data_IF_128892256071
#
_entry.id   IF_128892256071
#
_cell.length_a   1.000
_cell.length_b   1.000
_cell.length_c   1.000
_cell.angle_alpha   90.00
_cell.angle_beta   90.00
_cell.angle_gamma   90.00
#
_symmetry.space_group_name_H-M   'P 1'
#
loop_
_entity.id
_entity.type
_entity.pdbx_description
1 polymer ?
#
# COMPACT_ATOMS: atom_id res chain seq x y z
N UNK A 1 31.17 77.55 -30.66
CA UNK A 1 30.08 76.62 -29.76
C UNK A 1 29.18 75.81 -30.92
N UNK A 2 29.61 74.73 -30.97
CA UNK A 2 28.88 73.95 -31.91
C UNK A 2 27.93 72.87 -30.76
N UNK A 3 26.75 72.42 -31.24
CA UNK A 3 25.75 71.80 -30.36
C UNK A 3 26.45 70.37 -31.06
N UNK A 4 27.03 69.38 -30.08
CA UNK A 4 27.03 68.26 -30.00
C UNK A 4 25.34 67.48 -30.40
N UNK A 5 24.86 66.52 -31.40
CA UNK A 5 23.89 65.55 -31.30
C UNK A 5 24.21 64.31 -31.51
N UNK A 6 23.25 64.12 -30.33
CA UNK A 6 24.26 62.20 -29.99
C UNK A 6 22.75 61.92 -30.65
N UNK A 7 23.11 60.79 -31.29
CA UNK A 7 22.05 59.86 -31.92
C UNK A 7 21.39 58.82 -31.16
N UNK A 8 20.72 58.53 -31.03
CA UNK A 8 19.81 57.73 -30.38
C UNK A 8 20.24 55.99 -30.66
N UNK A 9 20.65 55.18 -29.69
CA UNK A 9 20.87 53.83 -29.83
C UNK A 9 19.61 53.18 -29.85
N UNK A 10 19.41 52.92 -31.07
CA UNK A 10 18.50 51.35 -31.36
C UNK A 10 19.03 49.91 -30.52
N UNK A 11 18.40 49.88 -29.54
CA UNK A 11 18.21 48.59 -28.64
C UNK A 11 17.11 47.38 -29.96
N UNK A 12 17.91 46.73 -30.47
CA UNK A 12 17.48 45.38 -31.28
C UNK A 12 16.77 44.66 -30.04
N UNK A 13 15.54 44.44 -29.85
CA UNK A 13 14.89 43.72 -29.20
C UNK A 13 15.21 42.39 -29.87
N UNK A 14 15.59 41.09 -29.31
CA UNK A 14 15.76 39.78 -29.97
C UNK A 14 14.26 39.14 -29.32
N UNK A 15 13.08 39.12 -30.08
CA UNK A 15 12.02 38.36 -29.85
C UNK A 15 13.00 36.78 -30.45
N UNK A 16 12.89 35.91 -28.98
CA UNK A 16 13.34 34.32 -28.72
C UNK A 16 12.27 33.86 -29.14
N UNK A 17 11.45 33.85 -30.13
CA UNK A 17 10.15 32.70 -30.63
C UNK A 17 10.31 31.22 -29.79
N UNK A 18 9.83 30.48 -28.14
CA UNK A 18 10.21 29.84 -27.89
C UNK A 18 9.17 28.70 -28.90
N UNK A 19 9.20 27.92 -29.77
CA UNK A 19 8.47 26.73 -30.45
C UNK A 19 7.98 25.89 -29.04
N UNK A 20 6.90 26.05 -29.30
CA UNK A 20 6.09 24.71 -28.31
C UNK A 20 6.88 23.53 -28.52
N UNK A 21 7.52 23.41 -27.68
CA UNK A 21 7.63 21.24 -27.49
C UNK A 21 6.52 21.06 -27.18
N UNK A 22 6.18 20.40 -28.64
CA UNK A 22 5.47 19.27 -29.07
C UNK A 22 5.59 18.48 -27.82
N UNK A 23 4.53 18.39 -27.08
CA UNK A 23 4.41 16.89 -26.12
C UNK A 23 4.23 16.13 -27.00
N UNK A 24 4.49 14.79 -27.30
CA UNK A 24 4.88 13.34 -27.99
C UNK A 24 2.97 12.93 -27.77
N UNK A 25 1.98 13.39 -28.32
CA UNK A 25 1.10 12.62 -27.93
C UNK A 25 0.99 10.88 -27.79
N UNK A 26 1.11 10.38 -26.53
CA UNK A 26 0.67 9.03 -26.55
C UNK A 26 0.00 8.27 -26.94
N UNK A 27 -0.02 7.65 -28.20
CA UNK A 27 -1.24 6.81 -28.47
C UNK A 27 -1.32 6.16 -28.23
N UNK A 28 -3.24 5.95 -27.97
CA UNK A 28 -3.68 4.83 -27.45
C UNK A 28 -3.47 3.33 -27.50
N UNK A 29 -2.58 2.99 -28.73
CA UNK A 29 -1.87 1.72 -28.71
C UNK A 29 -0.75 1.87 -27.46
N UNK A 30 -0.26 2.94 -27.68
CA UNK A 30 0.94 2.91 -26.56
C UNK A 30 0.70 2.69 -25.01
N UNK A 31 -0.65 3.23 -24.21
CA UNK A 31 -1.38 3.39 -23.24
C UNK A 31 -2.14 1.64 -23.29
N UNK A 32 -2.44 0.99 -24.12
CA UNK A 32 -3.29 0.04 -24.30
C UNK A 32 -1.97 -0.83 -23.64
N UNK A 33 -0.29 -0.59 -24.92
CA UNK A 33 0.50 -1.71 -24.36
C UNK A 33 0.77 -1.57 -22.89
N UNK A 34 1.29 -0.47 -22.56
CA UNK A 34 1.56 -0.34 -21.16
C UNK A 34 0.79 -0.97 -20.28
N UNK A 35 -0.67 -0.88 -20.25
CA UNK A 35 -1.73 -1.60 -19.33
C UNK A 35 -1.53 -2.82 -19.22
N UNK A 36 -1.49 -3.55 -20.77
CA UNK A 36 -1.43 -5.25 -21.18
C UNK A 36 0.22 -5.55 -20.30
N UNK A 37 1.50 -4.53 -20.10
CA UNK A 37 2.09 -4.83 -19.34
C UNK A 37 2.23 -4.91 -17.83
N UNK A 38 1.46 -4.40 -16.95
CA UNK A 38 0.81 -3.98 -15.89
C UNK A 38 0.42 -4.75 -15.33
N UNK A 39 0.08 -4.95 -13.64
CA UNK A 39 -0.31 -6.00 -12.90
C UNK A 39 -1.73 -5.97 -12.46
N UNK A 40 -2.76 -4.83 -13.47
CA UNK A 40 -3.86 -4.62 -13.69
C UNK A 40 -4.58 -5.64 -14.83
N UNK A 41 -3.65 -5.73 -15.38
CA UNK A 41 -4.35 -7.03 -16.89
C UNK A 41 -3.69 -8.18 -16.43
N UNK A 42 -3.29 -8.36 -15.84
CA UNK A 42 -2.18 -9.81 -15.21
C UNK A 42 -3.68 -10.99 -15.25
N UNK A 43 -4.47 -11.33 -16.62
CA UNK A 43 -6.11 -11.34 -16.56
C UNK A 43 -5.70 -13.38 -15.89
N UNK A 44 -4.28 -13.80 -16.03
CA UNK A 44 -3.78 -15.32 -15.68
C UNK A 44 -3.02 -15.29 -13.60
N UNK A 45 -3.21 -14.24 -13.60
CA UNK A 45 -2.83 -14.18 -12.02
C UNK A 45 -3.54 -14.67 -11.10
N UNK A 46 -3.30 -15.22 -9.95
CA UNK A 46 -4.14 -15.54 -8.44
C UNK A 46 -5.19 -14.20 -7.88
N UNK A 47 -5.17 -13.01 -8.69
CA UNK A 47 -6.13 -11.82 -8.19
C UNK A 47 -7.31 -11.93 -8.80
N UNK A 48 -6.99 -12.54 -10.44
CA UNK A 48 -8.09 -12.34 -11.32
C UNK A 48 -9.10 -14.31 -11.62
N UNK A 49 -7.88 -15.00 -10.99
CA UNK A 49 -8.57 -16.42 -11.47
C UNK A 49 -9.21 -17.47 -10.64
N UNK A 50 -8.98 -16.58 -9.08
CA UNK A 50 -9.20 -16.97 -7.44
C UNK A 50 -10.41 -17.69 -7.54
N UNK A 51 -11.85 -17.43 -8.37
CA UNK A 51 -12.65 -17.54 -8.38
C UNK A 51 -13.47 -18.57 -9.49
N UNK A 52 -12.58 -18.65 -10.94
CA UNK A 52 -12.64 -19.11 -11.75
C UNK A 52 -13.62 -20.78 -11.75
N UNK A 53 -12.91 -21.28 -10.72
CA UNK A 53 -14.01 -22.74 -10.29
C UNK A 53 -15.37 -22.59 -9.71
N UNK A 54 -15.90 -21.30 -8.91
CA UNK A 54 -16.79 -20.89 -8.47
C UNK A 54 -17.79 -20.31 -9.44
N UNK A 55 -17.51 -20.19 -10.49
CA UNK A 55 -18.41 -19.03 -11.63
C UNK A 55 -18.74 -17.50 -11.37
N UNK A 56 -18.37 -17.07 -10.25
CA UNK A 56 -18.69 -15.52 -9.75
C UNK A 56 -17.42 -15.14 -9.07
N UNK A 57 -17.37 -13.51 -9.07
CA UNK A 57 -16.28 -13.51 -8.03
C UNK A 57 -17.14 -12.76 -6.88
N UNK A 58 -16.76 -13.46 -5.46
CA UNK A 58 -18.27 -12.67 -4.73
C UNK A 58 -18.21 -11.17 -4.16
N UNK A 59 -19.33 -10.43 -4.09
CA UNK A 59 -19.84 -9.00 -3.68
C UNK A 59 -18.60 -8.15 -3.26
N UNK A 60 -18.43 -9.07 -1.86
CA UNK A 60 -17.42 -8.65 -1.06
C UNK A 60 -15.59 -8.56 -1.83
N UNK A 61 -15.15 -8.60 -2.96
CA UNK A 61 -14.26 -9.08 -3.39
C UNK A 61 -14.32 -8.44 -4.82
N UNK A 62 -15.20 -8.75 -5.40
CA UNK A 62 -15.50 -7.86 -6.84
C UNK A 62 -14.87 -6.65 -6.99
N UNK A 63 -15.57 -5.50 -6.52
CA UNK A 63 -14.75 -4.43 -6.46
C UNK A 63 -13.42 -4.24 -6.67
N UNK A 64 -12.25 -5.05 -6.21
CA UNK A 64 -11.16 -4.92 -6.52
C UNK A 64 -10.89 -5.92 -7.19
N UNK A 65 -11.47 -7.26 -7.86
CA UNK A 65 -10.96 -8.39 -8.38
C UNK A 65 -11.70 -8.53 -9.63
N UNK A 66 -12.56 -7.64 -9.98
CA UNK A 66 -13.39 -7.57 -11.68
C UNK A 66 -14.05 -6.13 -12.24
N UNK A 67 -13.54 -5.68 -13.52
CA UNK A 67 -14.28 -4.70 -13.86
C UNK A 67 -15.97 -4.30 -13.45
N UNK A 68 -16.26 -5.47 -13.39
CA UNK A 68 -18.09 -5.74 -12.83
C UNK A 68 -18.17 -5.10 -12.09
N UNK A 69 -17.69 -5.60 -10.70
CA UNK A 69 -17.84 -5.31 -9.45
C UNK A 69 -17.12 -3.64 -9.09
N UNK A 70 -16.16 -3.36 -9.91
CA UNK A 70 -15.81 -1.82 -9.84
C UNK A 70 -16.97 -0.89 -10.24
N UNK A 71 -17.49 -1.59 -11.78
CA UNK A 71 -18.50 -0.64 -11.85
C UNK A 71 -19.55 -0.43 -11.30
N UNK A 72 -20.07 -1.46 -10.48
CA UNK A 72 -21.11 -1.54 -9.54
C UNK A 72 -20.54 -1.20 -8.53
N UNK A 73 -19.87 -1.08 -7.48
CA UNK A 73 -19.12 -0.20 -6.71
C UNK A 73 -19.63 1.42 -6.72
N UNK A 74 -18.88 1.75 -8.01
CA UNK A 74 -18.87 2.88 -8.50
C UNK A 74 -20.34 3.71 -8.67
N UNK A 75 -21.40 2.80 -8.91
CA UNK A 75 -22.50 3.28 -9.72
C UNK A 75 -23.06 3.44 -10.52
N UNK A 76 -22.08 2.68 -11.51
CA UNK A 76 -21.84 3.18 -12.83
C UNK A 76 -22.65 2.19 -13.44
N UNK A 77 -23.41 1.26 -13.23
CA UNK A 77 -24.44 0.21 -13.54
C UNK A 77 -25.88 0.50 -12.67
N UNK A 78 -26.21 1.92 -12.51
CA UNK A 78 -27.52 2.08 -11.81
C UNK A 78 -27.95 1.66 -10.91
N UNK A 79 -26.61 1.05 -9.90
CA UNK A 79 -26.50 0.68 -8.92
C UNK A 79 -26.49 1.85 -7.52
N UNK A 80 -26.64 1.85 -6.51
CA UNK A 80 -25.90 2.57 -5.37
C UNK A 80 -24.14 2.78 -5.33
N UNK A 81 -23.89 3.98 -5.40
CA UNK A 81 -22.26 3.63 -5.21
C UNK A 81 -21.97 3.70 -4.03
N UNK A 82 -20.67 2.77 -3.80
CA UNK A 82 -20.25 2.69 -2.71
C UNK A 82 -20.43 1.53 -1.94
N UNK A 83 -21.01 0.64 -2.69
CA UNK A 83 -21.43 -0.71 -2.63
C UNK A 83 -21.53 -1.83 -3.36
N UNK A 84 -21.29 -2.86 -3.21
CA UNK A 84 -20.81 -4.17 -4.48
C UNK A 84 -22.92 -5.02 -4.18
N UNK A 85 -23.68 -4.53 -5.15
CA UNK A 85 -24.77 -5.41 -5.50
C UNK A 85 -25.13 -6.89 -5.66
N UNK A 86 -23.77 -6.64 -6.71
CA UNK A 86 -23.96 -8.09 -7.59
C UNK A 86 -22.94 -8.70 -7.69
N UNK A 87 -22.41 -10.10 -7.85
CA UNK A 87 -21.36 -10.73 -7.79
C UNK A 87 -20.74 -10.33 -9.25
N UNK A 88 -18.89 -9.79 -9.02
CA UNK A 88 -19.03 -9.99 -10.38
C UNK A 88 -18.43 -11.05 -11.28
N UNK A 89 -18.23 -10.30 -12.80
CA UNK A 89 -17.80 -11.28 -13.71
C UNK A 89 -16.43 -11.84 -13.82
N UNK A 90 -16.43 -13.52 -13.71
CA UNK A 90 -15.40 -14.08 -14.04
C UNK A 90 -14.23 -13.67 -15.42
N UNK A 91 -13.02 -14.01 -15.36
CA UNK A 91 -12.15 -13.53 -16.58
C UNK A 91 -12.02 -12.39 -17.10
N UNK A 92 -12.35 -11.68 -16.12
CA UNK A 92 -12.30 -9.51 -16.07
C UNK A 92 -10.60 -9.42 -15.29
N UNK A 93 -10.52 -8.18 -15.57
CA UNK A 93 -9.28 -7.67 -14.88
C UNK A 93 -9.78 -6.19 -14.57
N UNK A 94 -8.58 -5.37 -14.15
CA UNK A 94 -8.84 -4.05 -13.44
C UNK A 94 -8.93 -3.62 -15.58
N UNK A 95 -9.80 -2.96 -15.67
CA UNK A 95 -9.85 -2.56 -16.94
C UNK A 95 -10.05 -1.09 -17.45
N UNK A 96 -10.15 -0.51 -18.52
CA UNK A 96 -10.30 0.75 -18.45
C UNK A 96 -11.33 1.63 -18.27
N UNK A 97 -12.71 0.90 -17.66
CA UNK A 97 -13.50 1.56 -16.87
C UNK A 97 -13.61 1.81 -15.88
N UNK A 98 -13.03 0.89 -14.91
CA UNK A 98 -12.74 1.08 -13.90
C UNK A 98 -12.14 2.22 -13.54
N UNK A 99 -11.26 2.61 -14.22
CA UNK A 99 -11.24 4.53 -13.74
C UNK A 99 -11.34 5.57 -14.94
N UNK A 100 -11.87 5.16 -15.91
CA UNK A 100 -12.16 6.05 -16.69
C UNK A 100 -13.53 5.87 -17.67
N UNK A 101 -14.37 5.89 -16.51
CA UNK A 101 -16.05 6.16 -16.67
C UNK A 101 -16.57 7.36 -15.90
N UNK A 102 -17.35 8.48 -15.97
CA UNK A 102 -17.99 9.73 -15.15
C UNK A 102 -17.81 9.27 -13.68
N UNK A 103 -18.21 8.58 -13.67
CA UNK A 103 -18.38 7.77 -12.28
C UNK A 103 -16.99 7.91 -11.28
N UNK A 104 -15.86 6.99 -11.59
CA UNK A 104 -14.54 7.18 -11.42
C UNK A 104 -14.16 8.24 -11.45
N UNK A 105 -13.94 9.55 -12.44
CA UNK A 105 -13.61 10.68 -12.97
C UNK A 105 -14.19 11.62 -11.42
N UNK A 106 -15.44 10.96 -11.12
CA UNK A 106 -15.76 12.15 -10.26
C UNK A 106 -15.53 11.88 -9.27
N UNK A 107 -15.21 10.78 -8.33
CA UNK A 107 -15.15 10.11 -7.24
C UNK A 107 -13.83 11.00 -6.62
N UNK A 108 -14.09 11.44 -5.34
CA UNK A 108 -12.98 12.34 -4.62
C UNK A 108 -13.12 11.79 -3.72
N UNK A 109 -13.75 10.87 -3.10
CA UNK A 109 -13.86 10.38 -1.66
C UNK A 109 -13.96 8.94 -1.33
N UNK A 110 -13.26 8.31 -0.40
CA UNK A 110 -13.41 7.05 -0.06
C UNK A 110 -13.53 6.57 1.49
N UNK A 111 -14.40 5.41 1.31
CA UNK A 111 -14.35 5.23 2.79
C UNK A 111 -13.02 4.00 3.15
N UNK A 112 -12.43 3.98 4.28
CA UNK A 112 -11.70 2.97 4.59
C UNK A 112 -12.10 2.18 5.55
N UNK A 113 -11.31 0.80 5.75
CA UNK A 113 -11.82 -0.53 6.47
C UNK A 113 -12.11 0.05 8.09
N UNK A 114 -11.49 1.00 8.48
CA UNK A 114 -12.09 2.11 9.55
C UNK A 114 -13.11 2.54 9.65
N UNK A 115 -13.85 2.57 8.60
CA UNK A 115 -15.30 3.47 8.65
C UNK A 115 -14.89 5.25 8.51
N UNK A 116 -13.42 5.60 8.54
CA UNK A 116 -12.88 6.64 8.23
C UNK A 116 -13.23 7.10 6.61
N UNK A 117 -13.98 8.17 6.27
CA UNK A 117 -13.56 8.32 4.70
C UNK A 117 -12.56 9.65 4.33
N UNK A 118 -11.91 9.21 3.62
CA UNK A 118 -10.74 10.59 2.83
C UNK A 118 -11.31 11.02 1.76
N UNK A 119 -11.31 12.27 1.85
CA UNK A 119 -11.88 13.36 0.54
C UNK A 119 -10.72 14.12 -0.07
N UNK A 120 -10.72 14.95 -1.20
CA UNK A 120 -9.66 15.64 -1.74
C UNK A 120 -8.90 14.85 -2.52
N UNK A 121 -9.21 13.43 -2.95
CA UNK A 121 -8.20 12.07 -3.27
C UNK A 121 -8.29 12.79 -4.85
N UNK A 122 -8.73 13.13 -5.70
CA UNK A 122 -9.09 13.80 -7.28
C UNK A 122 -8.80 12.20 -8.06
N UNK A 123 -7.70 12.19 -8.68
CA UNK A 123 -7.37 11.34 -9.45
C UNK A 123 -6.46 9.98 -8.94
N UNK A 124 -6.79 10.02 -7.08
CA UNK A 124 -5.92 9.03 -6.79
C UNK A 124 -6.92 7.92 -6.29
N UNK A 125 -8.24 8.90 -6.05
CA UNK A 125 -9.17 7.64 -5.47
C UNK A 125 -9.55 6.34 -5.72
N UNK A 126 -9.64 6.32 -7.48
CA UNK A 126 -9.64 5.09 -7.26
C UNK A 126 -8.76 3.87 -7.02
N UNK A 127 -7.26 4.11 -7.17
CA UNK A 127 -6.09 3.76 -6.63
C UNK A 127 -6.45 3.08 -5.35
N UNK A 128 -7.02 4.58 -4.03
CA UNK A 128 -7.30 4.54 -2.75
C UNK A 128 -7.80 3.05 -2.62
N UNK A 129 -8.98 3.41 -3.42
CA UNK A 129 -10.24 2.10 -3.23
C UNK A 129 -9.61 1.10 -3.25
N UNK A 130 -8.91 0.55 -3.59
CA UNK A 130 -8.43 -0.86 -4.22
C UNK A 130 -7.44 -1.13 -3.66
N UNK A 131 -6.59 -0.04 -2.64
CA UNK A 131 -5.25 -0.20 -2.05
C UNK A 131 -5.61 0.08 -0.83
N UNK A 132 -6.76 0.55 -0.03
CA UNK A 132 -7.00 0.85 0.93
C UNK A 132 -6.41 -0.49 2.18
N UNK A 133 -6.91 -1.51 2.14
CA UNK A 133 -6.80 -2.78 2.44
C UNK A 133 -8.24 -3.42 3.12
N UNK A 134 -8.35 -4.55 3.86
CA UNK A 134 -9.53 -4.91 4.50
C UNK A 134 -9.33 -5.10 5.79
N UNK A 135 -8.63 -4.44 6.36
CA UNK A 135 -8.70 -4.38 7.95
C UNK A 135 -7.86 -3.35 8.39
N UNK A 136 -8.44 -2.97 9.89
CA UNK A 136 -7.89 -1.87 10.27
C UNK A 136 -7.64 -2.07 12.06
N UNK A 137 -6.89 -1.04 12.62
CA UNK A 137 -7.02 -1.18 14.36
C UNK A 137 -8.60 -1.74 14.69
N UNK A 138 -9.45 -1.29 14.24
CA UNK A 138 -10.94 -1.14 14.44
C UNK A 138 -10.89 -2.41 14.66
N UNK A 139 -10.78 -3.27 13.60
CA UNK A 139 -11.56 -4.74 13.42
C UNK A 139 -10.61 -5.74 14.47
N UNK A 140 -9.21 -5.34 14.65
CA UNK A 140 -8.27 -6.03 15.65
C UNK A 140 -8.82 -6.01 16.56
N UNK A 141 -9.03 -4.80 17.26
CA UNK A 141 -9.80 -4.25 19.04
C UNK A 141 -11.18 -4.56 19.31
N UNK A 142 -11.97 -4.55 17.92
CA UNK A 142 -13.01 -5.74 17.49
C UNK A 142 -12.73 -7.33 18.15
N UNK A 143 -11.99 -7.89 17.82
CA UNK A 143 -11.49 -9.58 17.62
C UNK A 143 -11.11 -9.28 19.00
N UNK A 144 -10.34 -8.66 19.82
CA UNK A 144 -9.73 -8.80 20.88
C UNK A 144 -10.28 -8.05 21.89
N UNK A 145 -11.05 -7.16 22.25
CA UNK A 145 -11.63 -6.84 22.90
C UNK A 145 -12.11 -7.27 24.20
N UNK A 146 -11.74 -6.62 25.12
CA UNK A 146 -11.68 -7.60 26.90
C UNK A 146 -11.35 -8.54 27.14
N UNK A 147 -10.38 -9.06 26.04
CA UNK A 147 -9.98 -9.98 26.72
C UNK A 147 -8.04 -9.99 27.01
N UNK A 148 -7.52 -10.71 28.07
CA UNK A 148 -6.36 -10.76 28.73
C UNK A 148 -5.22 -10.70 27.58
N UNK A 149 -4.06 -9.94 27.63
CA UNK A 149 -3.55 -9.51 26.27
C UNK A 149 -2.50 -10.89 26.37
N UNK A 150 -2.47 -11.64 26.79
CA UNK A 150 -1.35 -12.88 26.80
C UNK A 150 -2.00 -14.41 27.42
N UNK A 151 -3.68 -14.75 26.85
CA UNK A 151 -4.54 -15.28 26.78
C UNK A 151 -4.58 -16.13 25.61
N UNK A 152 -4.12 -16.96 25.52
CA UNK A 152 -4.79 -17.89 24.34
C UNK A 152 -6.20 -17.93 24.01
N UNK A 153 -6.54 -17.58 23.03
CA UNK A 153 -8.15 -18.16 22.48
C UNK A 153 -8.47 -18.80 21.33
N UNK A 154 -9.20 -19.55 21.50
CA UNK A 154 -10.01 -20.13 20.06
C UNK A 154 -10.66 -19.02 19.20
N UNK A 155 -11.05 -18.45 19.90
CA UNK A 155 -12.08 -17.21 19.13
C UNK A 155 -11.01 -16.40 18.46
N UNK A 156 -9.68 -16.52 18.74
CA UNK A 156 -8.96 -15.50 17.55
C UNK A 156 -8.58 -16.62 16.72
N UNK A 157 -8.42 -15.52 15.53
CA UNK A 157 -7.55 -15.97 14.23
C UNK A 157 -7.01 -15.07 13.60
N UNK A 158 -5.86 -15.83 12.44
CA UNK A 158 -5.56 -13.90 11.83
C UNK A 158 -6.26 -13.54 11.16
N UNK A 159 -5.97 -12.02 11.14
CA UNK A 159 -6.59 -10.85 10.78
C UNK A 159 -5.43 -10.05 9.59
N UNK A 160 -5.94 -10.36 8.34
CA UNK A 160 -5.50 -10.15 7.45
C UNK A 160 -5.48 -8.41 6.66
N UNK A 161 -4.65 -7.46 6.45
CA UNK A 161 -4.87 -6.68 6.15
C UNK A 161 -5.14 -6.73 4.36
N UNK A 162 -5.14 -7.66 3.68
CA UNK A 162 -4.56 -7.65 2.18
C UNK A 162 -3.81 -7.18 1.76
N UNK A 163 -3.28 -7.47 0.24
CA UNK A 163 -1.97 -7.55 -0.75
C UNK A 163 -2.41 -5.51 -1.03
N UNK A 164 -1.23 -4.86 -1.10
CA UNK A 164 -1.33 -4.06 -1.72
C UNK A 164 -1.58 -2.72 -1.03
N UNK A 165 -1.59 -2.13 0.15
CA UNK A 165 -1.99 -1.61 1.28
C UNK A 165 -1.49 -0.61 1.10
N UNK A 166 -0.70 0.27 -0.02
CA UNK A 166 -0.05 1.30 -0.24
C UNK A 166 -0.78 2.86 0.58
N UNK A 167 -2.09 2.74 0.24
CA UNK A 167 -3.21 4.25 0.66
C UNK A 167 -3.84 4.17 2.15
N UNK A 168 -3.33 2.87 2.75
CA UNK A 168 -3.58 2.61 4.35
C UNK A 168 -2.33 3.02 5.01
N UNK A 169 -1.53 2.99 3.90
CA UNK A 169 0.31 3.11 4.63
C UNK A 169 0.60 4.79 4.82
N UNK A 170 -0.07 4.99 3.66
CA UNK A 170 0.42 6.59 3.23
C UNK A 170 -0.48 7.34 4.11
N UNK A 171 -1.51 6.67 4.62
CA UNK A 171 -2.46 7.70 5.12
C UNK A 171 -2.47 7.62 6.58
N UNK A 172 -1.92 6.24 7.16
CA UNK A 172 -1.65 6.22 8.28
C UNK A 172 -2.34 5.97 9.11
N UNK A 173 -2.11 7.00 10.73
CA UNK A 173 -2.85 7.42 11.83
C UNK A 173 -4.22 7.65 11.28
N UNK A 174 -4.53 8.71 10.16
CA UNK A 174 -5.97 9.38 10.18
C UNK A 174 -6.64 8.28 9.31
N UNK A 175 -6.28 6.67 8.88
CA UNK A 175 -7.23 5.91 8.85
C UNK A 175 -6.80 4.49 9.42
N UNK A 176 -5.85 4.46 10.05
CA UNK A 176 -6.09 3.48 11.12
C UNK A 176 -5.58 1.83 10.69
N UNK A 177 -5.00 1.99 9.73
CA UNK A 177 -4.46 1.16 8.71
C UNK A 177 -4.00 -0.12 9.47
N UNK A 178 -2.29 0.44 10.15
CA UNK A 178 -1.82 -0.72 11.11
C UNK A 178 -2.70 -0.62 12.39
N UNK A 179 -2.47 -1.61 12.99
CA UNK A 179 -2.74 -1.37 14.93
C UNK A 179 -1.95 -0.50 15.24
N UNK A 180 -2.84 0.60 15.76
CA UNK A 180 -2.09 1.83 16.84
C UNK A 180 -2.60 1.19 18.55
N UNK A 181 -1.45 1.05 19.00
CA UNK A 181 -1.38 1.02 20.46
C UNK A 181 -1.85 2.30 21.54
N UNK A 182 -2.81 1.94 22.42
CA UNK A 182 -3.37 3.51 22.81
C UNK A 182 -2.17 3.44 23.84
N UNK A 183 -1.88 4.88 24.02
CA UNK A 183 -0.93 6.32 24.40
C UNK A 183 -0.08 6.25 23.75
N UNK A 184 -0.15 5.84 22.52
CA UNK A 184 1.08 5.66 21.22
C UNK A 184 0.31 6.64 20.18
N UNK A 185 1.54 7.79 19.94
CA UNK A 185 1.58 9.01 18.71
C UNK A 185 1.87 8.18 17.61
N UNK A 186 0.85 8.25 16.30
CA UNK A 186 1.83 7.54 14.88
C UNK A 186 1.60 8.70 13.94
N UNK A 187 2.26 8.72 12.98
CA UNK A 187 2.30 9.36 12.22
C UNK A 187 0.96 9.25 11.16
N UNK A 188 0.01 10.84 10.92
CA UNK A 188 -0.82 10.49 9.77
C UNK A 188 -0.34 10.61 8.22
N UNK A 189 -1.35 11.17 7.35
CA UNK A 189 -0.70 11.14 5.92
C UNK A 189 0.39 11.84 6.05
N UNK A 190 1.40 10.94 5.16
CA UNK A 190 2.73 11.29 4.40
C UNK A 190 2.53 12.27 3.13
N UNK A 191 1.97 13.62 3.37
CA UNK A 191 2.54 14.31 1.55
C UNK A 191 3.74 14.71 1.81
N UNK A 192 4.31 14.25 0.91
CA UNK A 192 5.98 14.20 0.52
C UNK A 192 6.34 15.56 -0.11
N UNK A 193 5.56 16.20 -1.35
CA UNK A 193 5.80 17.08 -1.83
C UNK A 193 4.32 17.44 -2.58
N UNK A 194 4.01 18.86 -2.80
CA UNK A 194 3.18 19.07 -3.49
C UNK A 194 2.87 18.55 -4.53
N UNK A 195 3.90 18.85 -5.54
CA UNK A 195 4.22 18.12 -6.90
C UNK A 195 4.13 16.45 -6.94
N UNK A 196 4.49 15.92 -5.75
CA UNK A 196 4.44 14.34 -5.83
C UNK A 196 3.45 13.89 -4.75
N UNK A 197 2.37 14.66 -4.74
CA UNK A 197 1.26 13.76 -3.60
C UNK A 197 0.42 12.95 -3.90
N UNK A 198 0.26 12.56 -5.33
CA UNK A 198 -1.00 11.88 -5.93
C UNK A 198 -0.32 10.41 -6.55
N UNK A 199 -0.33 9.17 -6.29
CA UNK A 199 0.01 7.79 -6.96
C UNK A 199 0.16 8.33 -8.32
N UNK A 200 -0.25 9.10 -9.00
CA UNK A 200 0.28 9.42 -10.57
C UNK A 200 1.33 10.42 -10.42
N UNK A 201 1.74 10.72 -9.55
CA UNK A 201 2.89 11.43 -9.33
C UNK A 201 4.04 10.58 -9.36
N UNK A 202 4.05 9.75 -9.21
CA UNK A 202 5.40 8.71 -9.07
C UNK A 202 4.76 7.40 -9.96
N UNK A 203 3.71 6.53 -10.05
CA UNK A 203 3.40 5.91 -10.70
C UNK A 203 2.97 5.73 -12.14
N UNK A 204 3.38 5.33 -12.98
CA UNK A 204 2.40 5.59 -14.52
C UNK A 204 1.54 4.71 -14.41
N UNK A 205 0.25 5.47 -14.42
CA UNK A 205 -1.11 4.82 -14.47
C UNK A 205 -1.74 3.52 -14.76
N UNK A 206 -1.18 3.54 -16.33
CA UNK A 206 -1.26 2.26 -17.08
C UNK A 206 -0.75 0.60 -16.39
N UNK A 207 0.97 1.11 -16.57
CA UNK A 207 1.76 0.43 -16.43
C UNK A 207 2.29 -0.10 -14.91
N UNK A 208 1.81 1.11 -14.19
CA UNK A 208 2.19 0.62 -12.14
C UNK A 208 3.64 1.27 -11.91
N UNK A 209 4.64 1.18 -13.22
CA UNK A 209 5.87 1.40 -12.89
C UNK A 209 6.61 2.83 -12.12
N UNK A 210 7.19 2.29 -11.80
CA UNK A 210 7.92 3.99 -10.88
C UNK A 210 8.65 5.08 -11.75
N UNK A 211 8.31 6.02 -11.79
CA UNK A 211 9.28 7.14 -12.89
C UNK A 211 10.61 7.54 -11.52
N UNK A 212 11.44 6.37 -11.72
CA UNK A 212 12.26 6.73 -10.91
C UNK A 212 13.83 8.36 -11.03
N UNK A 213 13.60 8.72 -12.49
CA UNK A 213 14.26 9.38 -12.67
C UNK A 213 13.74 10.88 -11.53
N UNK A 214 12.21 11.16 -11.67
CA UNK A 214 12.06 12.40 -10.79
C UNK A 214 12.19 11.93 -9.18
N UNK A 215 12.22 10.98 -8.55
CA UNK A 215 13.03 10.88 -7.33
C UNK A 215 14.66 11.62 -7.28
N UNK A 216 15.29 11.07 -8.16
CA UNK A 216 16.79 11.22 -8.29
C UNK A 216 17.16 12.71 -8.86
N UNK A 217 15.87 13.43 -9.81
CA UNK A 217 15.79 14.88 -10.05
C UNK A 217 15.69 15.42 -8.40
N UNK A 218 15.42 15.17 -7.32
CA UNK A 218 15.42 15.81 -6.34
C UNK A 218 16.03 15.26 -4.98
N UNK A 219 16.86 14.34 -5.78
CA UNK A 219 17.20 13.58 -4.39
C UNK A 219 18.58 12.90 -4.73
N UNK A 220 19.27 14.25 -4.73
CA UNK A 220 20.56 14.06 -5.56
C UNK A 220 21.54 13.55 -4.77
N UNK A 221 22.63 12.49 -5.18
CA UNK A 221 23.60 12.16 -4.50
C UNK A 221 23.49 10.78 -4.65
N UNK A 222 21.93 10.05 -4.78
CA UNK A 222 22.06 8.09 -4.86
C UNK A 222 21.60 8.38 -6.58
N UNK A 223 22.15 6.80 -6.57
CA UNK A 223 22.27 6.09 -7.77
C UNK A 223 20.91 5.14 -7.63
N UNK A 224 20.18 4.69 -6.68
CA UNK A 224 19.27 3.85 -6.04
C UNK A 224 18.38 4.24 -5.32
N UNK A 225 16.76 4.82 -5.58
CA UNK A 225 16.04 5.40 -4.93
C UNK A 225 15.86 4.47 -3.41
N UNK A 226 16.27 3.54 -3.26
CA UNK A 226 16.40 2.79 -2.17
C UNK A 226 17.08 2.87 -1.15
N UNK A 227 18.52 3.78 -1.67
CA UNK A 227 19.23 4.48 -0.75
C UNK A 227 19.08 5.77 -0.31
N UNK A 228 17.31 6.29 -0.55
CA UNK A 228 17.12 7.79 -0.23
C UNK A 228 16.81 7.80 1.53
N UNK A 229 17.47 8.63 2.33
CA UNK A 229 17.31 8.32 3.26
C UNK A 229 17.18 10.46 4.01
N UNK A 230 16.17 10.40 4.70
CA UNK A 230 16.18 11.82 4.76
C UNK A 230 16.05 12.15 6.50
N UNK A 231 15.93 10.93 7.47
CA UNK A 231 16.05 11.00 8.51
C UNK A 231 16.81 10.63 8.87
N UNK A 232 18.31 10.46 9.67
CA UNK A 232 19.39 10.41 10.19
C UNK A 232 19.11 9.61 11.62
N UNK A 233 18.41 8.63 12.09
CA UNK A 233 18.47 7.69 13.03
C UNK A 233 18.98 6.56 12.80
N UNK A 234 19.64 5.61 13.73
CA UNK A 234 19.34 4.60 13.56
C UNK A 234 18.31 3.77 14.75
N UNK A 235 17.35 3.38 13.76
CA UNK A 235 16.18 2.92 14.34
C UNK A 235 16.04 1.44 14.68
N UNK A 236 16.43 0.89 13.96
CA UNK A 236 16.67 -0.79 14.36
C UNK A 236 17.50 -0.60 15.35
N UNK A 237 18.55 -0.09 15.48
CA UNK A 237 19.64 -0.10 16.68
C UNK A 237 21.03 -1.37 16.23
N UNK A 238 20.98 -1.14 14.76
CA UNK A 238 22.19 -2.08 14.69
C UNK A 238 23.51 -1.00 14.48
N UNK A 239 23.65 0.05 14.83
CA UNK A 239 24.59 1.16 14.28
C UNK A 239 24.77 1.47 13.14
N UNK A 240 24.13 1.56 12.20
CA UNK A 240 24.35 1.76 10.56
C UNK A 240 23.00 2.72 10.47
N UNK A 241 24.20 3.55 9.88
CA UNK A 241 23.24 5.29 9.48
C UNK A 241 23.10 5.50 7.88
N UNK A 242 23.78 4.56 7.30
CA UNK A 242 24.37 4.94 5.87
C UNK A 242 23.74 4.72 4.99
N UNK A 243 22.76 3.43 5.18
CA UNK A 243 22.09 3.16 4.67
C UNK A 243 20.57 3.57 3.94
N UNK A 244 19.41 3.48 3.33
CA UNK A 244 18.17 4.36 2.99
C UNK A 244 17.46 3.75 4.52
N UNK A 245 16.19 4.54 3.69
CA UNK A 245 15.17 4.54 5.42
C UNK A 245 14.93 3.18 5.20
N UNK A 246 14.72 2.86 3.40
CA UNK A 246 14.45 1.18 3.85
C UNK A 246 14.78 -0.29 4.57
N UNK A 247 16.59 0.46 4.23
CA UNK A 247 17.14 -1.04 5.75
C UNK A 247 16.38 -0.94 7.02
N UNK A 248 16.02 0.63 7.87
CA UNK A 248 15.58 0.41 8.90
C UNK A 248 14.47 0.07 9.10
N UNK A 249 13.54 0.34 7.95
CA UNK A 249 12.09 -0.75 7.97
C UNK A 249 12.13 -2.14 7.86
N UNK A 250 13.09 -2.56 7.07
CA UNK A 250 13.70 -3.94 6.72
C UNK A 250 14.10 -4.65 8.16
N UNK A 251 15.36 -3.73 8.76
CA UNK A 251 15.63 -4.33 10.08
C UNK A 251 14.71 -4.14 11.59
N UNK A 252 14.07 -3.37 12.01
CA UNK A 252 13.01 -3.21 12.79
C UNK A 252 11.88 -4.60 12.86
N UNK A 253 11.36 -4.80 11.19
CA UNK A 253 10.42 -5.39 10.47
C UNK A 253 10.82 -6.84 11.33
N UNK A 254 12.35 -7.11 10.64
CA UNK A 254 13.25 -8.37 11.16
C UNK A 254 13.29 -8.76 12.73
N UNK A 255 13.01 -7.82 13.28
CA UNK A 255 13.41 -7.82 14.96
C UNK A 255 11.85 -8.10 15.35
N UNK A 256 10.75 -7.33 14.91
CA UNK A 256 9.69 -7.65 15.26
C UNK A 256 9.14 -9.17 14.69
N UNK A 257 9.41 -9.62 13.88
CA UNK A 257 8.72 -11.16 13.31
C UNK A 257 9.96 -12.03 14.76
N UNK A 258 11.27 -12.04 14.91
CA UNK A 258 12.04 -12.44 15.79
C UNK A 258 11.17 -12.50 17.52
N UNK A 259 10.67 -11.30 17.74
CA UNK A 259 9.89 -11.29 18.62
C UNK A 259 8.64 -11.79 18.79
N UNK A 260 8.13 -11.76 17.27
CA UNK A 260 6.80 -12.87 17.33
C UNK A 260 7.26 -14.07 17.73
N UNK A 261 8.36 -14.24 16.88
CA UNK A 261 8.41 -16.44 17.23
C UNK A 261 8.67 -16.59 18.56
N UNK A 262 9.62 -15.79 18.98
CA UNK A 262 10.10 -15.94 20.61
C UNK A 262 9.05 -16.13 21.32
N UNK A 263 7.93 -14.90 21.54
CA UNK A 263 6.49 -14.46 22.08
C UNK A 263 5.59 -15.87 22.35
N UNK A 264 5.43 -16.06 20.49
CA UNK A 264 4.67 -17.55 20.33
C UNK A 264 4.98 -18.63 20.77
N UNK A 265 6.44 -19.21 21.37
CA UNK A 265 7.32 -20.36 21.35
C UNK A 265 7.01 -20.26 23.37
N UNK A 266 7.23 -18.93 23.70
CA UNK A 266 7.23 -18.95 25.67
C UNK A 266 6.17 -18.75 25.93
N UNK A 267 5.52 -17.71 25.75
CA UNK A 267 3.90 -17.70 26.31
C UNK A 267 2.47 -18.42 25.80
N UNK A 268 2.69 -18.31 23.88
CA UNK A 268 1.59 -18.84 23.44
C UNK A 268 1.94 -20.83 23.81
N UNK A 269 3.06 -21.05 23.47
CA UNK A 269 3.33 -22.21 23.68
C UNK A 269 3.36 -23.36 22.24
N UNK A 270 3.05 -22.57 21.23
CA UNK A 270 3.08 -22.78 20.33
C UNK A 270 4.05 -22.50 18.82
N UNK A 271 5.19 -22.84 18.35
CA UNK A 271 5.89 -22.49 17.79
C UNK A 271 5.07 -21.24 16.35
N UNK A 272 5.59 -19.76 15.77
CA UNK A 272 4.66 -19.85 15.22
C UNK A 272 6.53 -19.28 13.31
N UNK A 273 5.70 -19.47 12.69
CA UNK A 273 6.69 -18.71 11.27
C UNK A 273 5.26 -18.52 10.31
N UNK A 274 6.01 -17.34 9.59
CA UNK A 274 5.44 -16.69 8.48
C UNK A 274 5.88 -17.00 6.75
N UNK A 275 4.70 -17.27 5.87
CA UNK A 275 5.22 -17.09 4.65
C UNK A 275 4.34 -16.29 3.84
N UNK A 276 5.01 -15.54 2.45
CA UNK A 276 4.22 -14.31 1.83
C UNK A 276 3.45 -15.19 1.06
N UNK A 277 3.94 -16.75 0.73
CA UNK A 277 3.40 -17.07 -0.45
C UNK A 277 2.00 -17.87 -0.20
N UNK A 278 1.80 -18.21 0.90
CA UNK A 278 0.31 -19.14 1.20
C UNK A 278 -0.48 -18.76 2.61
N UNK A 279 -2.04 -18.41 1.80
CA UNK A 279 -2.88 -18.03 3.00
C UNK A 279 -3.10 -19.22 4.31
N UNK A 280 -3.17 -18.62 5.38
CA UNK A 280 -3.39 -17.56 6.03
C UNK A 280 -2.14 -16.28 6.30
N UNK A 281 -1.13 -16.96 5.76
CA UNK A 281 0.39 -16.81 5.92
C UNK A 281 1.16 -17.23 6.99
N UNK A 282 0.13 -16.95 8.51
CA UNK A 282 1.22 -17.61 9.64
C UNK A 282 0.61 -19.07 10.00
N UNK A 283 1.51 -19.95 10.23
CA UNK A 283 1.48 -21.55 10.51
C UNK A 283 2.27 -21.68 11.62
N UNK A 284 1.99 -22.87 11.78
CA UNK A 284 2.54 -23.74 13.49
C UNK A 284 3.92 -24.20 12.63
N UNK A 285 5.37 -23.58 13.22
CA UNK A 285 6.95 -23.70 12.67
C UNK A 285 6.86 -25.44 13.33
N UNK A 286 6.58 -26.40 12.73
CA UNK A 286 6.37 -27.89 13.29
C UNK A 286 8.15 -28.23 13.75
N UNK A 287 9.26 -28.06 13.29
CA UNK A 287 10.28 -28.47 13.30
C UNK A 287 11.26 -27.62 14.01
N UNK A 288 10.53 -26.48 14.02
CA UNK A 288 10.75 -25.25 15.50
C UNK A 288 12.56 -24.60 14.75
N UNK A 289 12.55 -24.64 13.33
CA UNK A 289 13.34 -23.91 12.58
C UNK A 289 14.04 -22.84 12.00
N UNK A 290 12.20 -22.19 12.29
CA UNK A 290 11.63 -20.80 11.71
C UNK A 290 11.71 -20.46 10.72
N UNK A 291 11.63 -21.06 9.71
CA UNK A 291 11.29 -21.05 8.43
C UNK A 291 9.77 -22.17 8.07
N UNK A 292 9.23 -21.63 7.27
CA UNK A 292 7.54 -22.66 7.17
C UNK A 292 8.21 -23.34 5.60
N UNK A 293 8.25 -24.45 5.63
CA UNK A 293 7.80 -25.18 4.90
C UNK A 293 7.09 -25.52 3.79
N UNK A 294 7.11 -26.09 2.36
CA UNK A 294 5.70 -26.19 2.03
C UNK A 294 5.00 -27.55 2.18
N UNK A 295 5.27 -28.10 3.04
CA UNK A 295 4.73 -29.70 3.84
C UNK A 295 3.90 -29.06 5.15
N UNK A 296 4.27 -27.54 5.75
CA UNK A 296 4.23 -26.54 6.51
C UNK A 296 2.80 -25.76 5.90
N UNK A 297 3.73 -25.27 5.38
CA UNK A 297 2.36 -24.24 4.47
C UNK A 297 0.87 -24.49 4.18
N UNK A 298 0.49 -25.19 4.96
CA UNK A 298 -1.06 -25.69 4.85
C UNK A 298 -2.38 -24.85 5.48
N UNK A 299 -3.60 -25.04 5.10
CA UNK A 299 -4.55 -24.74 5.78
C UNK A 299 -4.96 -25.24 6.97
N UNK A 300 -5.16 -26.52 7.33
CA UNK A 300 -4.91 -27.83 8.29
C UNK A 300 -3.87 -27.23 9.23
N UNK A 301 -2.42 -26.92 9.41
CA UNK A 301 -1.50 -26.24 10.21
C UNK A 301 -1.16 -24.49 10.27
N UNK A 302 -2.13 -24.04 9.63
CA UNK A 302 -2.63 -22.50 10.38
C UNK A 302 -2.38 -22.51 11.94
N UNK A 303 -1.85 -21.80 11.89
CA UNK A 303 -1.56 -21.22 13.38
C UNK A 303 -2.89 -20.62 13.89
N UNK A 304 -3.16 -21.30 15.27
CA UNK A 304 -4.07 -20.96 16.18
C UNK A 304 -4.03 -21.03 17.65
N UNK A 305 -3.14 -21.18 18.01
CA UNK A 305 -2.61 -20.27 19.43
C UNK A 305 -2.97 -18.94 19.54
N UNK A 306 -3.08 -17.92 19.01
CA UNK A 306 -3.45 -16.94 19.02
C UNK A 306 -3.73 -16.25 20.75
N UNK A 307 -2.90 -15.05 20.62
CA UNK A 307 -3.35 -14.41 22.11
C UNK A 307 -3.44 -12.90 21.43
N UNK A 308 -3.95 -12.31 22.20
CA UNK A 308 -4.35 -10.62 21.93
C UNK A 308 -3.27 -9.65 21.47
N UNK A 309 -2.19 -10.02 22.10
CA UNK A 309 -0.98 -9.65 22.10
C UNK A 309 -0.04 -9.87 20.42
N UNK A 310 -0.57 -11.18 20.51
CA UNK A 310 0.57 -12.27 19.42
C UNK A 310 -0.23 -11.55 18.35
N UNK A 311 -1.33 -11.31 18.42
CA UNK A 311 -2.39 -11.16 17.32
C UNK A 311 -2.32 -9.52 16.40
N UNK A 312 -1.98 -8.14 17.63
CA UNK A 312 -1.95 -7.19 17.39
C UNK A 312 -0.44 -6.90 16.93
N UNK A 313 0.72 -7.48 17.31
CA UNK A 313 2.26 -7.41 16.68
C UNK A 313 2.01 -8.30 15.18
N UNK A 314 1.60 -9.49 15.27
CA UNK A 314 1.48 -10.12 13.89
C UNK A 314 0.56 -9.09 12.60
N UNK A 315 -0.44 -8.64 12.97
CA UNK A 315 -0.92 -7.76 12.64
C UNK A 315 0.06 -6.18 11.50
N UNK A 316 0.48 -6.00 12.84
CA UNK A 316 1.67 -4.98 11.92
C UNK A 316 2.76 -5.43 11.10
N UNK A 317 2.89 -6.35 11.73
CA UNK A 317 4.61 -7.00 10.74
C UNK A 317 3.33 -6.88 9.13
N UNK A 318 2.73 -7.84 9.23
CA UNK A 318 1.65 -8.02 8.01
C UNK A 318 1.44 -6.71 7.22
N UNK A 319 0.70 -5.79 7.86
CA UNK A 319 1.09 -4.34 7.17
C UNK A 319 2.02 -3.83 6.36
N UNK A 320 3.19 -3.96 7.27
CA UNK A 320 4.35 -3.80 6.11
C UNK A 320 4.75 -4.36 5.29
N UNK A 321 4.93 -5.67 5.49
CA UNK A 321 5.11 -7.00 4.49
C UNK A 321 4.10 -6.67 3.22
N UNK A 322 3.06 -6.18 3.32
CA UNK A 322 2.01 -6.20 2.33
C UNK A 322 2.00 -4.98 1.19
N UNK A 323 2.69 -4.06 2.38
CA UNK A 323 3.33 -2.72 1.25
C UNK A 323 4.91 -2.71 0.80
N UNK A 324 5.13 -2.90 -0.26
CA UNK A 324 6.79 -3.52 -0.59
C UNK A 324 7.39 -1.58 -0.49
N UNK A 325 6.47 -0.77 -0.45
CA UNK A 325 6.73 0.62 -0.61
C UNK A 325 6.60 1.25 0.51
N UNK A 326 6.38 0.72 1.90
CA UNK A 326 5.99 1.44 3.02
C UNK A 326 7.28 2.28 3.35
N UNK A 327 8.61 2.12 2.86
CA UNK A 327 9.56 2.82 2.85
C UNK A 327 9.66 4.71 1.83
N UNK A 328 8.72 4.30 1.19
CA UNK A 328 8.30 5.56 0.87
C UNK A 328 6.73 6.21 0.93
N UNK A 329 6.03 5.48 0.76
CA UNK A 329 4.22 5.42 1.14
C UNK A 329 4.34 6.21 2.24
N UNK A 330 4.99 5.96 3.79
CA UNK A 330 4.72 6.64 5.13
C UNK A 330 6.23 5.94 5.88
N UNK A 331 7.29 6.54 5.62
CA UNK A 331 8.71 5.95 6.21
C UNK A 331 8.48 6.49 7.49
N UNK A 332 7.48 7.23 8.54
CA UNK A 332 7.75 7.47 9.66
C UNK A 332 6.64 6.45 10.45
N UNK A 333 5.32 6.31 9.70
CA UNK A 333 4.50 5.47 10.02
C UNK A 333 5.00 3.69 9.98
N UNK A 334 5.58 3.49 8.83
CA UNK A 334 6.05 2.32 8.39
C UNK A 334 7.30 1.87 10.18
N UNK A 335 8.09 2.56 10.47
CA UNK A 335 9.06 2.65 11.27
C UNK A 335 7.98 2.73 12.45
N UNK A 336 7.49 3.24 12.66
CA UNK A 336 6.31 3.19 14.50
C UNK A 336 5.89 1.68 14.79
N UNK A 337 5.11 1.22 13.48
CA UNK A 337 4.55 0.27 13.57
C UNK A 337 5.27 -1.07 14.36
N UNK A 338 6.41 -1.82 13.49
CA UNK A 338 7.19 -2.41 14.14
C UNK A 338 7.08 -2.02 15.61
N UNK A 339 8.29 -1.09 15.78
CA UNK A 339 8.77 -0.91 17.46
C UNK A 339 8.10 -0.49 18.07
N UNK A 340 6.66 0.21 17.98
CA UNK A 340 5.29 0.03 18.93
C UNK A 340 5.08 -1.28 19.71
N UNK A 341 5.50 -2.24 19.18
CA UNK A 341 5.11 -3.38 19.76
C UNK A 341 5.38 -3.75 20.85
N UNK A 342 4.79 -4.25 21.88
CA UNK A 342 5.12 -4.44 23.07
C UNK A 342 6.50 -5.91 23.30
N UNK A 343 7.61 -5.50 23.42
CA UNK A 343 8.74 -6.05 23.82
C UNK A 343 8.95 -7.42 24.44
#
# INVERSE_FOLDING_TARGET
MTPDRALPRLAAILIVTAAPLSADEVGLTDITEAWLMGPHASYDSPSFTHWNEDGEVPTACAACHSETGMLDWLGADDTPALSVEHPGTINTVIGCASCHVSEAEALDAVPFPSGITIDGLGGSATCTMCHSGRASTDRVVSATGGMPPDTVSSDLGFINVHYGVAAAVMHGAEVRGGFQYEGLSYAGRFAHVPSAGTCVACHEPHSTEVAEEGCIACHQGVNDITAIRTRHGDFDGDGVTSGGIRDEIEGLHAILHDAIRAYAAEVAGTPIGYTPDSYPYFFTDGDGNGEIGADEANFPNRYATWTPRLLMAAYNYQVVAKDPGAWVHNPAYALQLPDAAPR
#
